data_IF_911641473955
#
_entry.id   IF_911641473955
#
_cell.length_a   1.000
_cell.length_b   1.000
_cell.length_c   1.000
_cell.angle_alpha   90.00
_cell.angle_beta   90.00
_cell.angle_gamma   90.00
#
_symmetry.space_group_name_H-M   'P 1'
#
loop_
_entity.id
_entity.type
_entity.pdbx_description
1 polymer ?
#
# COMPACT_ATOMS: atom_id res chain seq x y z
N UNK A 1 62.71 -12.38 17.10
CA UNK A 1 61.85 -12.93 15.74
C UNK A 1 61.10 -13.97 16.56
N UNK A 2 59.67 -13.36 16.63
CA UNK A 2 58.33 -13.89 17.22
C UNK A 2 57.30 -13.53 15.91
N UNK A 3 56.70 -14.72 15.55
CA UNK A 3 56.03 -14.58 14.94
C UNK A 3 54.58 -14.66 14.61
N UNK A 4 53.72 -14.07 14.28
CA UNK A 4 52.79 -13.74 14.78
C UNK A 4 51.59 -14.69 13.97
N UNK A 5 50.88 -15.51 14.42
CA UNK A 5 49.90 -16.31 13.84
C UNK A 5 48.95 -15.42 13.36
N UNK A 6 47.86 -15.66 12.44
CA UNK A 6 46.67 -14.60 11.99
C UNK A 6 46.29 -15.87 12.94
N UNK A 7 44.86 -14.79 12.86
CA UNK A 7 43.71 -15.32 14.09
C UNK A 7 42.56 -15.35 12.69
N UNK A 8 42.02 -16.94 12.97
CA UNK A 8 41.15 -16.95 11.71
C UNK A 8 39.87 -16.53 12.23
N UNK A 9 39.52 -15.87 10.88
CA UNK A 9 37.76 -15.74 11.31
C UNK A 9 36.81 -16.56 11.83
N UNK A 10 36.24 -16.62 13.09
CA UNK A 10 34.86 -17.15 13.34
C UNK A 10 34.16 -17.25 12.50
N UNK A 11 33.99 -19.07 12.23
CA UNK A 11 32.60 -19.03 11.45
C UNK A 11 31.41 -19.03 11.97
N UNK A 12 30.22 -17.62 10.97
CA UNK A 12 29.10 -17.19 11.32
C UNK A 12 28.46 -18.43 12.00
N UNK A 13 27.69 -19.11 12.65
CA UNK A 13 26.74 -19.75 12.97
C UNK A 13 25.76 -19.68 11.89
N UNK A 14 25.18 -20.53 10.92
CA UNK A 14 23.97 -20.26 10.16
C UNK A 14 22.78 -19.90 11.43
N UNK A 15 22.14 -19.19 11.25
CA UNK A 15 20.57 -18.54 11.93
C UNK A 15 19.77 -19.79 11.73
N UNK A 16 19.26 -19.96 12.44
CA UNK A 16 18.30 -21.28 12.74
C UNK A 16 17.26 -21.05 11.75
N UNK A 17 17.10 -21.67 10.57
CA UNK A 17 16.15 -21.68 9.43
C UNK A 17 14.50 -21.22 10.35
N UNK A 18 13.88 -20.44 10.10
CA UNK A 18 12.27 -20.18 10.54
C UNK A 18 11.57 -21.22 9.60
N UNK A 19 10.51 -22.12 10.02
CA UNK A 19 9.75 -22.81 9.17
C UNK A 19 8.87 -22.07 8.16
N UNK A 20 8.50 -22.57 6.97
CA UNK A 20 7.17 -22.04 6.21
C UNK A 20 6.36 -22.82 7.03
N UNK A 21 5.57 -21.77 6.87
CA UNK A 21 3.83 -21.20 7.71
C UNK A 21 3.13 -21.66 6.55
N UNK A 22 3.21 -21.04 5.28
CA UNK A 22 2.27 -20.62 4.18
C UNK A 22 3.20 -20.86 2.96
N UNK A 23 2.70 -21.77 2.28
CA UNK A 23 3.43 -21.90 0.63
C UNK A 23 2.38 -21.67 0.14
N UNK A 24 2.65 -21.20 -0.63
CA UNK A 24 1.89 -20.93 -2.35
C UNK A 24 2.45 -21.52 -3.22
N UNK A 25 2.37 -22.59 -3.67
CA UNK A 25 3.07 -23.18 -5.09
C UNK A 25 1.68 -23.07 -6.57
N UNK A 26 2.48 -22.22 -7.22
CA UNK A 26 1.69 -22.03 -8.57
C UNK A 26 0.62 -21.95 -8.88
N UNK A 27 -0.26 -21.25 -8.11
CA UNK A 27 -1.47 -20.96 -7.79
C UNK A 27 -2.57 -20.16 -8.95
N UNK A 28 -3.15 -20.65 -9.65
CA UNK A 28 -3.82 -20.05 -10.70
C UNK A 28 -4.99 -20.08 -10.41
N UNK A 29 -6.25 -18.82 -9.79
CA UNK A 29 -7.34 -18.67 -10.33
C UNK A 29 -8.25 -17.91 -11.22
N UNK A 30 -8.97 -18.70 -11.53
CA UNK A 30 -9.65 -18.54 -12.55
C UNK A 30 -11.37 -18.21 -12.27
N UNK A 31 -12.03 -16.86 -12.24
CA UNK A 31 -13.33 -16.82 -12.42
C UNK A 31 -14.10 -16.52 -13.69
N UNK A 32 -15.26 -16.79 -13.59
CA UNK A 32 -16.23 -17.03 -14.84
C UNK A 32 -17.57 -15.80 -15.02
N UNK A 33 -17.27 -14.51 -15.18
CA UNK A 33 -18.21 -13.80 -15.05
C UNK A 33 -18.98 -13.71 -16.39
N UNK A 34 -20.46 -14.06 -15.88
CA UNK A 34 -21.45 -14.18 -17.03
C UNK A 34 -22.45 -13.02 -17.00
N UNK A 35 -22.70 -12.23 -18.07
CA UNK A 35 -23.78 -11.03 -17.79
C UNK A 35 -25.02 -11.36 -18.10
N UNK A 36 -25.32 -12.10 -17.34
CA UNK A 36 -27.23 -12.42 -17.68
C UNK A 36 -27.34 -11.71 -16.65
N UNK A 37 -28.11 -10.66 -16.75
CA UNK A 37 -28.79 -9.64 -15.36
C UNK A 37 -29.94 -10.48 -14.90
N UNK A 38 -30.77 -11.63 -16.10
CA UNK A 38 -32.03 -12.21 -15.40
C UNK A 38 -32.28 -13.79 -15.44
N UNK A 39 -32.65 -14.33 -14.53
CA UNK A 39 -33.17 -16.03 -14.77
C UNK A 39 -33.82 -16.05 -15.77
N UNK A 40 -34.68 -14.85 -16.39
CA UNK A 40 -35.34 -15.26 -17.82
C UNK A 40 -34.68 -15.32 -19.27
N UNK A 41 -33.59 -14.46 -18.58
CA UNK A 41 -32.75 -14.50 -19.88
C UNK A 41 -32.07 -16.30 -19.98
N UNK A 42 -31.81 -16.40 -18.59
CA UNK A 42 -31.11 -17.81 -18.42
C UNK A 42 -31.71 -19.05 -19.18
N UNK A 43 -32.93 -18.90 -19.24
CA UNK A 43 -33.83 -20.10 -19.94
C UNK A 43 -34.31 -19.61 -21.13
N UNK A 44 -33.98 -18.68 -21.81
CA UNK A 44 -33.85 -18.23 -23.33
C UNK A 44 -32.43 -18.81 -23.37
N UNK A 45 -31.78 -18.55 -23.01
CA UNK A 45 -30.49 -18.81 -23.60
C UNK A 45 -29.65 -19.90 -23.56
N UNK A 46 -30.83 -21.18 -23.34
CA UNK A 46 -30.25 -22.35 -23.35
C UNK A 46 -29.81 -23.51 -24.21
N UNK A 47 -29.88 -22.66 -25.46
CA UNK A 47 -28.85 -23.15 -26.58
C UNK A 47 -27.33 -22.44 -27.20
N UNK A 48 -26.76 -22.73 -28.43
CA UNK A 48 -25.03 -22.78 -28.31
C UNK A 48 -25.35 -20.75 -28.13
N UNK A 49 -26.26 -20.02 -28.03
CA UNK A 49 -26.21 -18.08 -28.01
C UNK A 49 -25.38 -18.35 -26.20
N UNK A 50 -25.46 -19.41 -25.47
CA UNK A 50 -25.17 -18.78 -24.36
C UNK A 50 -23.64 -18.69 -23.90
N UNK A 51 -23.11 -18.92 -24.75
CA UNK A 51 -21.38 -19.02 -25.22
C UNK A 51 -20.95 -17.93 -25.30
N UNK A 52 -21.37 -16.76 -25.83
CA UNK A 52 -20.96 -15.68 -26.03
C UNK A 52 -20.96 -14.46 -25.49
N UNK A 53 -21.71 -14.58 -23.73
CA UNK A 53 -21.67 -13.93 -23.04
C UNK A 53 -20.34 -14.52 -21.20
N UNK A 54 -19.90 -15.68 -21.53
CA UNK A 54 -18.89 -16.14 -20.58
C UNK A 54 -17.65 -15.27 -20.85
N UNK A 55 -17.00 -14.43 -19.96
CA UNK A 55 -15.89 -13.87 -19.74
C UNK A 55 -15.08 -14.14 -18.78
N UNK A 56 -13.94 -15.08 -18.98
CA UNK A 56 -13.36 -15.91 -18.19
C UNK A 56 -11.84 -14.94 -17.72
N UNK A 57 -11.73 -14.60 -16.67
CA UNK A 57 -10.66 -14.05 -16.52
C UNK A 57 -10.09 -14.58 -15.05
N UNK A 58 -8.45 -14.57 -14.71
CA UNK A 58 -7.95 -14.93 -14.15
C UNK A 58 -7.48 -14.34 -13.30
N UNK A 59 -7.64 -14.19 -12.17
CA UNK A 59 -7.09 -13.69 -10.91
C UNK A 59 -6.09 -13.79 -10.25
N UNK A 60 -5.98 -14.69 -10.28
CA UNK A 60 -4.26 -15.40 -10.10
C UNK A 60 -3.88 -15.95 -11.41
N UNK A 61 -2.36 -15.40 -11.42
CA UNK A 61 -1.40 -16.64 -12.56
C UNK A 61 -0.71 -16.99 -12.08
N UNK A 62 -0.49 -17.79 -12.03
CA UNK A 62 0.66 -18.97 -11.15
C UNK A 62 1.73 -18.16 -10.10
N UNK A 63 0.97 -17.80 -9.24
CA UNK A 63 1.63 -17.13 -7.88
C UNK A 63 2.30 -18.56 -7.10
N UNK A 64 3.32 -18.07 -6.61
CA UNK A 64 4.34 -18.93 -5.38
C UNK A 64 5.11 -18.37 -4.63
N UNK A 65 4.50 -18.28 -3.32
CA UNK A 65 4.99 -17.19 -2.25
C UNK A 65 5.36 -18.21 -1.33
N UNK A 66 6.27 -18.11 -0.81
CA UNK A 66 6.50 -19.37 0.71
C UNK A 66 6.56 -17.69 2.20
N UNK A 67 6.13 -18.03 2.69
CA UNK A 67 5.96 -17.28 3.65
C UNK A 67 6.39 -18.18 5.42
N UNK A 68 7.32 -17.34 6.07
CA UNK A 68 8.24 -18.21 7.49
C UNK A 68 7.41 -17.78 8.76
N UNK A 69 7.89 -18.60 9.30
CA UNK A 69 7.47 -18.00 10.89
C UNK A 69 8.11 -16.93 11.29
N UNK A 70 6.84 -15.97 11.83
CA UNK A 70 7.39 -14.73 12.86
C UNK A 70 7.75 -13.77 12.05
N UNK A 71 7.57 -14.02 10.29
CA UNK A 71 7.63 -12.55 9.31
C UNK A 71 6.32 -11.83 9.34
N UNK A 72 6.08 -10.51 9.18
CA UNK A 72 5.79 -9.89 8.84
C UNK A 72 5.71 -9.88 7.23
N UNK A 73 4.73 -10.19 6.77
CA UNK A 73 4.34 -9.76 5.03
C UNK A 73 3.47 -8.93 4.84
N UNK A 74 3.71 -7.39 3.75
CA UNK A 74 3.27 -6.44 2.91
C UNK A 74 2.72 -7.24 1.72
N UNK A 75 1.40 -7.32 1.60
CA UNK A 75 0.91 -7.92 0.36
C UNK A 75 0.39 -6.22 -0.45
N UNK A 76 1.15 -5.61 -0.96
CA UNK A 76 0.84 -4.81 -1.63
C UNK A 76 0.16 -5.08 -3.84
N UNK A 77 -0.54 -3.78 -3.91
CA UNK A 77 -0.86 -3.96 -5.49
C UNK A 77 -1.67 -3.54 -6.02
N UNK A 78 -2.38 -3.13 -6.96
CA UNK A 78 -3.66 -1.90 -7.61
C UNK A 78 -4.64 -2.58 -7.47
N UNK A 79 -5.46 -1.70 -7.09
CA UNK A 79 -7.11 -2.50 -7.34
C UNK A 79 -7.24 -3.80 -8.64
N UNK A 80 -7.86 -4.55 -8.21
CA UNK A 80 -8.09 -5.97 -9.33
C UNK A 80 -6.35 -6.89 -9.65
N UNK A 81 -5.62 -6.17 -8.81
CA UNK A 81 -4.29 -7.63 -9.10
C UNK A 81 -4.09 -8.76 -8.17
N UNK A 82 -4.81 -8.89 -7.70
CA UNK A 82 -5.37 -10.44 -6.91
C UNK A 82 -5.17 -10.47 -5.38
N UNK A 83 -5.04 -9.05 -4.69
CA UNK A 83 -4.70 -9.60 -3.53
C UNK A 83 -5.28 -10.45 -2.69
N UNK A 84 -6.80 -9.42 -2.54
CA UNK A 84 -7.97 -10.58 -1.70
C UNK A 84 -8.13 -11.95 -2.30
N UNK A 85 -8.00 -11.98 -3.51
CA UNK A 85 -8.00 -13.02 -4.18
C UNK A 85 -7.12 -14.43 -3.28
N UNK A 86 -5.59 -13.89 -3.80
CA UNK A 86 -4.39 -14.67 -2.69
C UNK A 86 -4.76 -14.78 -1.26
N UNK A 87 -5.44 -14.03 -0.53
CA UNK A 87 -5.66 -13.68 0.73
C UNK A 87 -6.73 -14.85 1.35
N UNK A 88 -7.76 -15.03 -0.07
CA UNK A 88 -9.39 -15.87 0.12
C UNK A 88 -8.55 -17.42 -0.05
N UNK A 89 -7.40 -17.28 -0.99
CA UNK A 89 -7.00 -18.89 -1.09
C UNK A 89 -5.87 -18.95 0.03
N UNK A 90 -5.14 -18.08 0.64
CA UNK A 90 -4.39 -18.47 1.88
C UNK A 90 -5.44 -19.11 3.31
N UNK A 91 -6.47 -17.86 3.06
CA UNK A 91 -7.35 -18.42 4.19
C UNK A 91 -8.16 -20.05 4.00
N UNK A 92 -8.20 -20.67 3.27
CA UNK A 92 -9.44 -21.23 2.59
C UNK A 92 -11.10 -21.00 2.41
N UNK A 93 -10.89 -20.11 1.77
CA UNK A 93 -12.50 -19.37 1.63
C UNK A 93 -12.34 -19.67 0.13
N UNK A 94 -11.56 -19.63 -0.71
CA UNK A 94 -11.83 -20.13 -2.10
C UNK A 94 -10.51 -21.09 -2.48
N UNK A 95 -10.97 -22.05 -2.84
CA UNK A 95 -9.97 -22.76 -3.42
C UNK A 95 -9.37 -22.80 -4.84
N UNK A 96 -8.42 -22.93 -5.50
CA UNK A 96 -7.39 -22.43 -6.17
C UNK A 96 -8.00 -23.24 -7.54
N UNK A 97 -7.69 -22.83 -8.79
CA UNK A 97 -8.30 -23.53 -10.13
C UNK A 97 -6.86 -24.44 -10.32
N UNK A 98 -5.57 -24.45 -10.06
CA UNK A 98 -4.93 -25.19 -10.20
C UNK A 98 -3.67 -24.86 -9.20
N UNK A 99 -2.66 -25.67 -8.66
CA UNK A 99 -1.83 -25.18 -7.64
C UNK A 99 -2.20 -25.52 -6.67
N UNK A 100 -1.16 -25.19 -5.57
CA UNK A 100 -1.98 -25.63 -4.21
C UNK A 100 -1.42 -24.80 -3.19
N UNK A 101 -2.15 -24.72 -2.19
CA UNK A 101 -1.91 -23.98 -0.72
C UNK A 101 -1.74 -24.66 0.54
N UNK A 102 -0.75 -24.54 0.93
CA UNK A 102 -0.90 -25.13 2.34
C UNK A 102 0.19 -24.52 3.37
N UNK A 103 -0.84 -24.22 4.52
CA UNK A 103 -0.73 -23.46 5.95
C UNK A 103 -0.38 -24.47 7.10
N UNK A 104 0.45 -23.95 8.12
CA UNK A 104 0.74 -24.45 9.55
C UNK A 104 -0.06 -24.02 10.07
N UNK A 105 -0.22 -24.26 11.61
CA UNK A 105 -0.91 -23.64 12.45
C UNK A 105 -2.42 -23.08 12.58
N UNK A 106 -3.07 -22.57 13.93
CA UNK A 106 -4.31 -21.70 13.56
C UNK A 106 -4.02 -20.02 12.55
N UNK A 107 -4.91 -20.17 11.85
CA UNK A 107 -4.76 -18.96 11.18
C UNK A 107 -6.24 -18.01 11.34
N UNK A 108 -6.06 -16.66 11.75
CA UNK A 108 -7.19 -15.89 12.13
C UNK A 108 -7.11 -14.90 10.71
N UNK A 109 -8.30 -14.52 10.13
CA UNK A 109 -8.41 -13.85 9.06
C UNK A 109 -9.18 -13.01 8.99
N UNK A 110 -8.52 -11.52 9.23
CA UNK A 110 -9.37 -10.62 9.08
C UNK A 110 -10.16 -9.85 7.86
N UNK A 111 -10.39 -10.61 6.75
CA UNK A 111 -10.82 -10.58 5.74
C UNK A 111 -12.57 -10.40 5.47
N UNK A 112 -13.18 -11.10 6.47
CA UNK A 112 -14.55 -11.22 6.42
C UNK A 112 -14.71 -10.65 8.10
N UNK A 113 -14.60 -10.04 8.29
CA UNK A 113 -14.96 -9.03 9.68
C UNK A 113 -16.55 -9.47 10.26
N UNK A 114 -17.02 -10.73 11.06
CA UNK A 114 -18.25 -10.91 11.28
C UNK A 114 -18.87 -12.14 10.53
N UNK A 115 -17.84 -12.48 9.52
CA UNK A 115 -17.96 -13.44 9.09
C UNK A 115 -18.74 -14.78 9.80
N UNK A 116 -19.76 -15.34 10.23
CA UNK A 116 -20.23 -16.64 11.09
C UNK A 116 -21.11 -16.08 12.05
N UNK A 117 -21.11 -14.26 12.17
CA UNK A 117 -22.72 -13.89 13.09
C UNK A 117 -23.44 -14.39 12.79
N UNK A 118 -24.26 -14.60 13.52
CA UNK A 118 -25.47 -14.58 13.35
C UNK A 118 -26.54 -13.74 14.10
N UNK A 119 -27.49 -13.34 13.20
CA UNK A 119 -27.94 -11.66 13.43
C UNK A 119 -29.22 -11.73 14.13
N UNK A 120 -29.61 -13.19 14.91
CA UNK A 120 -30.58 -13.26 15.92
C UNK A 120 -30.15 -13.92 17.02
N UNK A 121 -29.04 -14.03 17.07
CA UNK A 121 -27.68 -13.85 18.38
C UNK A 121 -27.36 -12.85 19.18
N UNK A 122 -27.43 -12.95 19.97
CA UNK A 122 -26.92 -11.85 21.12
C UNK A 122 -25.58 -11.49 20.81
N UNK A 123 -24.27 -10.80 20.87
CA UNK A 123 -23.01 -10.32 20.77
C UNK A 123 -22.24 -11.41 21.49
N UNK A 124 -22.76 -11.73 23.02
CA UNK A 124 -22.14 -12.86 23.41
C UNK A 124 -22.41 -14.42 22.71
N UNK A 125 -23.49 -15.03 22.26
CA UNK A 125 -23.75 -15.92 22.13
C UNK A 125 -22.70 -15.75 20.58
N UNK A 126 -22.72 -14.78 20.14
CA UNK A 126 -22.05 -14.58 18.70
C UNK A 126 -20.50 -14.90 18.90
N UNK A 127 -19.76 -14.26 20.32
CA UNK A 127 -18.70 -14.61 20.69
C UNK A 127 -18.19 -16.06 20.58
N UNK A 128 -19.18 -16.92 21.09
CA UNK A 128 -18.74 -18.19 21.32
C UNK A 128 -18.90 -18.69 20.24
N UNK A 129 -19.93 -18.49 19.31
CA UNK A 129 -20.40 -19.39 18.05
C UNK A 129 -18.60 -18.64 16.67
N UNK A 130 -18.24 -17.54 16.82
CA UNK A 130 -17.43 -16.81 16.33
C UNK A 130 -15.89 -17.46 16.68
N UNK A 131 -15.73 -17.61 17.79
CA UNK A 131 -14.58 -18.15 18.72
C UNK A 131 -14.57 -20.08 18.13
N UNK A 132 -15.49 -20.40 18.08
CA UNK A 132 -15.75 -21.98 18.04
C UNK A 132 -14.79 -21.94 16.22
N UNK A 133 -15.61 -21.16 15.33
CA UNK A 133 -15.52 -21.41 14.05
C UNK A 133 -13.55 -21.22 13.53
N UNK A 134 -13.15 -20.29 14.75
CA UNK A 134 -12.04 -20.02 14.71
C UNK A 134 -11.13 -20.86 15.41
N UNK A 135 -11.54 -22.18 15.75
CA UNK A 135 -10.76 -22.99 16.85
C UNK A 135 -10.38 -22.72 18.02
N UNK A 136 -11.17 -22.20 18.52
CA UNK A 136 -11.31 -21.89 20.19
C UNK A 136 -12.37 -23.09 20.61
N UNK A 137 -12.01 -23.57 21.93
CA UNK A 137 -12.85 -24.52 22.89
C UNK A 137 -13.59 -23.60 23.30
N UNK A 138 -15.02 -24.12 24.17
CA UNK A 138 -15.57 -23.06 24.71
C UNK A 138 -14.59 -22.97 25.94
N UNK A 139 -14.08 -23.89 26.69
CA UNK A 139 -13.37 -22.94 27.84
C UNK A 139 -11.97 -22.01 27.65
N UNK A 140 -11.68 -22.15 26.79
CA UNK A 140 -10.67 -21.46 26.10
C UNK A 140 -11.80 -19.85 25.63
N UNK A 141 -12.84 -20.00 24.85
CA UNK A 141 -13.34 -18.31 24.70
C UNK A 141 -13.95 -18.04 26.03
N UNK A 142 -14.34 -18.50 27.15
CA UNK A 142 -14.80 -18.30 28.76
C UNK A 142 -13.45 -18.06 29.60
N UNK A 143 -12.30 -18.01 29.08
CA UNK A 143 -10.99 -17.56 29.62
C UNK A 143 -10.81 -16.69 29.09
N UNK A 144 -11.38 -15.89 27.73
CA UNK A 144 -10.44 -14.72 27.19
C UNK A 144 -11.77 -13.95 27.08
N UNK A 145 -13.31 -14.09 27.46
CA UNK A 145 -14.70 -13.80 27.13
C UNK A 145 -14.11 -12.16 27.81
N UNK A 146 -13.91 -11.65 28.91
CA UNK A 146 -13.97 -10.32 29.41
C UNK A 146 -12.87 -9.73 28.75
N UNK A 147 -11.79 -10.20 28.37
CA UNK A 147 -10.65 -9.55 27.53
C UNK A 147 -11.16 -8.82 26.16
N UNK A 148 -12.05 -9.99 25.67
CA UNK A 148 -12.71 -9.46 24.18
C UNK A 148 -13.68 -8.41 24.51
N UNK A 149 -14.36 -9.13 25.66
CA UNK A 149 -15.55 -7.77 26.04
C UNK A 149 -14.52 -6.24 26.23
N UNK A 150 -13.57 -6.27 26.90
CA UNK A 150 -12.99 -5.03 27.47
C UNK A 150 -12.48 -4.53 26.22
N UNK A 151 -11.77 -5.10 25.02
CA UNK A 151 -11.24 -4.64 24.22
C UNK A 151 -12.20 -3.65 23.13
N UNK A 152 -13.18 -5.04 23.05
CA UNK A 152 -14.40 -4.57 21.92
C UNK A 152 -15.42 -3.07 22.46
N UNK A 153 -15.06 -2.91 23.70
CA UNK A 153 -15.99 -1.50 24.58
C UNK A 153 -17.36 -1.76 24.34
N UNK A 154 -17.98 -2.63 24.12
CA UNK A 154 -18.92 -2.71 23.23
C UNK A 154 -20.37 -3.55 24.95
N UNK A 155 -19.64 -3.70 26.26
CA UNK A 155 -20.21 -4.15 27.12
C UNK A 155 -21.37 -3.97 27.13
N UNK A 156 -22.00 -2.92 27.61
CA UNK A 156 -24.10 -2.44 27.84
C UNK A 156 -24.88 -2.83 26.85
N UNK A 157 -23.90 -3.69 25.69
CA UNK A 157 -24.79 -4.16 24.18
C UNK A 157 -24.36 -6.04 24.22
N UNK A 158 -23.45 -5.94 24.97
CA UNK A 158 -23.71 -7.45 24.68
C UNK A 158 -24.17 -8.37 24.87
N UNK A 159 -25.09 -8.20 25.69
CA UNK A 159 -26.68 -9.20 25.35
C UNK A 159 -27.61 -8.96 24.59
N UNK A 160 -27.22 -8.07 23.81
CA UNK A 160 -28.43 -7.53 22.92
C UNK A 160 -28.24 -8.26 21.33
N UNK A 161 -29.26 -8.30 20.80
CA UNK A 161 -28.92 -9.36 19.07
C UNK A 161 -28.06 -8.15 18.67
N UNK A 162 -27.01 -8.89 17.51
CA UNK A 162 -26.21 -8.58 16.57
C UNK A 162 -27.24 -7.63 15.92
N UNK A 163 -27.81 -7.80 15.08
CA UNK A 163 -29.11 -7.34 14.17
C UNK A 163 -29.43 -5.32 14.88
N UNK A 164 -28.65 -5.44 15.72
CA UNK A 164 -29.15 -3.90 16.06
C UNK A 164 -27.89 -3.05 16.65
N UNK A 165 -26.75 -4.08 16.38
CA UNK A 165 -25.93 -2.97 16.06
C UNK A 165 -25.29 -2.39 15.23
N UNK A 166 -24.71 -1.31 15.47
CA UNK A 166 -24.05 -0.14 14.30
C UNK A 166 -23.14 -1.14 13.86
N UNK A 167 -22.87 -0.90 12.30
CA UNK A 167 -21.35 -1.62 11.84
C UNK A 167 -20.09 -0.96 12.65
N UNK A 168 -19.91 -0.14 13.43
CA UNK A 168 -18.98 0.18 14.42
C UNK A 168 -18.82 -1.16 15.82
N UNK A 169 -20.08 -1.13 15.77
CA UNK A 169 -20.24 -1.95 17.09
C UNK A 169 -19.67 -3.63 16.77
N UNK A 170 -20.73 -3.68 15.64
CA UNK A 170 -20.18 -5.10 15.24
C UNK A 170 -18.81 -5.71 14.65
N UNK A 171 -17.83 -4.64 13.67
CA UNK A 171 -16.76 -4.60 13.24
C UNK A 171 -15.92 -4.73 14.95
N UNK A 172 -16.14 -4.27 15.40
CA UNK A 172 -15.22 -4.17 17.02
C UNK A 172 -15.73 -5.33 17.55
N UNK A 173 -16.39 -5.98 17.81
CA UNK A 173 -16.74 -7.18 18.45
C UNK A 173 -15.69 -8.31 17.52
N UNK A 174 -15.73 -8.36 16.19
CA UNK A 174 -15.64 -9.65 15.25
C UNK A 174 -13.84 -9.47 15.77
N UNK A 175 -13.58 -7.87 15.27
CA UNK A 175 -11.90 -7.84 15.13
C UNK A 175 -11.43 -8.33 16.97
N UNK A 176 -12.63 -7.97 18.21
CA UNK A 176 -11.87 -8.37 19.50
C UNK A 176 -11.69 -9.81 19.73
N UNK A 177 -12.87 -10.46 18.95
CA UNK A 177 -12.89 -12.10 18.99
C UNK A 177 -11.15 -12.59 18.20
N UNK A 178 -11.03 -11.41 17.33
CA UNK A 178 -10.57 -12.91 16.09
C UNK A 178 -8.93 -13.03 16.79
N UNK A 179 -8.17 -11.50 17.13
CA UNK A 179 -7.37 -11.03 18.17
C UNK A 179 -7.21 -11.75 19.48
N UNK A 180 -8.04 -11.92 20.50
CA UNK A 180 -7.56 -12.77 21.18
C UNK A 180 -8.08 -14.75 21.04
N UNK A 181 -8.05 -15.03 19.72
CA UNK A 181 -7.40 -16.68 19.30
C UNK A 181 -6.29 -16.85 19.36
N UNK A 182 -5.80 -16.44 19.47
CA UNK A 182 -4.17 -16.09 20.17
C UNK A 182 -3.52 -17.16 18.59
N UNK A 183 -3.91 -16.39 17.49
CA UNK A 183 -3.23 -17.46 16.24
C UNK A 183 -1.91 -17.50 16.19
N UNK A 184 -1.69 -18.37 15.06
CA UNK A 184 -0.22 -18.79 14.01
C UNK A 184 0.08 -17.65 13.14
N UNK A 185 -0.52 -17.48 12.45
CA UNK A 185 -0.82 -16.59 11.63
C UNK A 185 -2.01 -15.62 11.33
N UNK A 186 -1.84 -14.16 10.98
CA UNK A 186 -2.63 -13.14 11.05
C UNK A 186 -2.86 -12.69 10.04
N UNK A 187 -4.34 -12.78 9.16
CA UNK A 187 -4.17 -12.00 8.09
C UNK A 187 -5.37 -11.35 8.14
N UNK A 188 -4.76 -9.85 7.64
CA UNK A 188 -5.24 -8.03 7.85
C UNK A 188 -5.25 -8.07 6.51
N UNK A 189 -6.75 -7.64 6.32
CA UNK A 189 -6.98 -6.90 5.33
C UNK A 189 -7.35 -5.25 5.51
N UNK A 190 -7.41 -4.45 4.52
CA UNK A 190 -8.05 -2.88 4.48
C UNK A 190 -8.84 -2.40 5.45
N UNK A 191 -9.59 -3.31 6.12
CA UNK A 191 -10.80 -3.30 6.69
C UNK A 191 -10.32 -2.68 8.21
N UNK A 192 -8.80 -2.74 8.68
CA UNK A 192 -8.28 -1.85 10.17
C UNK A 192 -8.64 -0.68 10.01
N UNK A 193 -8.85 0.15 8.52
CA UNK A 193 -9.90 1.59 8.55
C UNK A 193 -11.29 1.58 8.73
N UNK A 194 -11.72 0.73 9.56
CA UNK A 194 -13.23 0.30 10.20
C UNK A 194 -13.39 0.44 11.69
N UNK A 195 -13.97 1.82 12.31
CA UNK A 195 -14.02 2.00 13.56
C UNK A 195 -13.50 3.76 14.14
N UNK A 196 -13.61 4.15 15.24
CA UNK A 196 -13.16 5.60 15.61
C UNK A 196 -11.69 5.16 15.36
N UNK A 197 -10.98 6.24 15.74
CA UNK A 197 -9.37 6.53 15.88
C UNK A 197 -8.72 5.91 17.01
N UNK A 198 -9.31 6.18 17.85
CA UNK A 198 -8.80 5.12 19.20
C UNK A 198 -9.24 3.81 19.33
N UNK A 199 -10.15 2.90 19.03
CA UNK A 199 -9.81 1.52 18.50
C UNK A 199 -9.11 1.31 17.44
N UNK A 200 -8.91 1.82 16.34
CA UNK A 200 -8.16 1.49 14.73
C UNK A 200 -5.96 2.08 15.76
N UNK A 201 -5.96 2.25 16.82
CA UNK A 201 -4.85 2.97 17.56
C UNK A 201 -4.72 1.31 18.49
N UNK A 202 -5.87 0.74 18.83
CA UNK A 202 -5.71 -0.33 19.88
C UNK A 202 -5.16 -1.45 19.13
N UNK A 203 -6.02 -1.52 17.61
CA UNK A 203 -5.62 -2.43 16.53
C UNK A 203 -4.07 -2.52 16.01
N UNK A 204 -3.90 -1.61 15.90
CA UNK A 204 -2.69 -1.34 15.71
C UNK A 204 -1.29 -1.58 16.77
N UNK A 205 -1.66 -1.47 18.11
CA UNK A 205 -1.14 -2.07 18.83
C UNK A 205 -0.74 -3.32 19.11
N UNK A 206 -2.18 -4.19 18.96
CA UNK A 206 -1.82 -5.54 19.46
C UNK A 206 -1.43 -6.44 18.25
N UNK A 207 -1.65 -5.81 17.07
CA UNK A 207 -0.75 -5.98 15.40
C UNK A 207 0.62 -6.23 16.20
N UNK A 208 1.03 -4.81 16.49
CA UNK A 208 2.62 -4.44 17.11
C UNK A 208 2.95 -5.78 18.28
N UNK A 209 2.00 -6.06 19.01
CA UNK A 209 2.28 -7.38 20.14
C UNK A 209 2.28 -8.77 19.36
N UNK A 210 1.66 -8.82 18.58
CA UNK A 210 1.93 -9.80 17.93
C UNK A 210 2.94 -10.25 17.04
N UNK A 211 3.73 -8.97 16.42
CA UNK A 211 5.16 -8.74 16.24
C UNK A 211 5.90 -9.21 16.52
N UNK A 212 5.91 -8.48 17.96
CA UNK A 212 6.93 -8.79 19.22
C UNK A 212 6.66 -10.45 19.88
N UNK A 213 5.32 -11.15 19.58
CA UNK A 213 5.54 -12.05 19.99
C UNK A 213 6.07 -13.37 19.02
N UNK A 214 6.88 -13.10 18.12
CA UNK A 214 6.96 -13.45 17.11
C UNK A 214 5.80 -14.34 16.06
N UNK A 215 4.88 -14.00 15.92
CA UNK A 215 3.73 -13.99 15.10
C UNK A 215 3.58 -14.25 13.88
N UNK A 216 3.48 -14.39 12.87
CA UNK A 216 3.52 -14.36 11.41
C UNK A 216 2.29 -13.43 10.87
N UNK A 217 2.21 -12.57 10.17
CA UNK A 217 1.02 -11.71 9.64
C UNK A 217 1.45 -11.44 8.43
N UNK A 218 0.57 -11.44 7.53
CA UNK A 218 0.42 -10.65 6.41
C UNK A 218 -0.78 -9.72 6.68
N UNK A 219 -0.43 -8.58 5.46
CA UNK A 219 -1.25 -7.63 5.68
C UNK A 219 -1.16 -6.73 4.29
N UNK A 220 -2.33 -6.35 4.23
CA UNK A 220 -2.78 -5.73 2.71
C UNK A 220 -3.07 -4.30 2.94
N UNK A 221 -2.40 -3.46 2.64
CA UNK A 221 -2.81 -1.93 3.04
C UNK A 221 -2.19 -1.08 1.60
N UNK A 222 -3.15 -0.37 1.26
CA UNK A 222 -2.95 0.56 0.62
C UNK A 222 -1.62 1.60 1.18
N UNK A 223 -1.73 2.16 2.44
CA UNK A 223 -0.46 3.04 2.70
C UNK A 223 1.37 2.27 2.73
N UNK A 224 1.91 2.65 1.72
CA UNK A 224 3.34 2.61 1.50
C UNK A 224 4.12 2.70 2.97
N UNK A 225 3.60 4.08 3.88
CA UNK A 225 3.95 4.44 4.85
C UNK A 225 4.49 3.53 5.74
N UNK A 226 3.34 2.78 6.18
CA UNK A 226 2.78 1.50 6.66
C UNK A 226 3.58 0.21 6.59
N UNK A 227 3.54 0.11 5.31
CA UNK A 227 4.11 -1.29 4.55
C UNK A 227 6.10 -0.36 5.35
N UNK A 228 6.50 0.15 5.10
CA UNK A 228 8.04 0.46 5.22
C UNK A 228 8.01 0.32 6.88
N UNK A 229 6.83 0.72 7.92
CA UNK A 229 7.01 0.74 9.71
C UNK A 229 6.78 -1.11 9.92
N UNK A 230 6.18 -1.24 9.31
CA UNK A 230 5.26 -2.56 10.04
C UNK A 230 6.10 -4.12 9.06
N UNK A 231 5.89 -3.88 8.05
CA UNK A 231 6.39 -5.06 7.17
C UNK A 231 8.58 -5.41 7.02
N UNK A 232 8.67 -6.48 7.25
CA UNK A 232 9.67 -7.58 6.92
C UNK A 232 10.37 -7.75 5.63
N UNK A 233 8.93 -7.77 4.74
CA UNK A 233 9.09 -8.24 3.39
C UNK A 233 7.85 -8.11 2.76
N UNK A 234 7.58 -7.76 1.59
CA UNK A 234 6.81 -7.26 0.57
C UNK A 234 6.62 -8.29 -0.62
N UNK A 235 5.44 -8.45 -0.70
CA UNK A 235 5.31 -9.39 -1.92
C UNK A 235 4.35 -8.02 -2.73
N UNK A 236 4.72 -7.83 -3.62
CA UNK A 236 4.02 -6.91 -5.17
C UNK A 236 3.12 -7.53 -5.69
N UNK A 237 1.90 -7.75 -5.96
CA UNK A 237 1.07 -8.18 -7.00
C UNK A 237 0.62 -7.28 -8.18
N UNK A 238 0.83 -7.70 -8.87
CA UNK A 238 0.47 -7.07 -10.50
C UNK A 238 -0.40 -7.61 -11.49
N UNK A 239 -1.46 -7.81 -11.58
CA UNK A 239 -2.46 -8.51 -12.83
C UNK A 239 -2.66 -9.73 -12.38
N UNK A 240 -2.24 -10.29 -11.17
CA UNK A 240 -2.50 -11.86 -11.12
C UNK A 240 -1.24 -12.75 -10.71
N UNK A 241 0.02 -11.57 -10.68
CA UNK A 241 1.40 -12.42 -11.08
C UNK A 241 2.15 -11.53 -9.42
N UNK A 242 3.26 -12.49 -9.08
CA UNK A 242 4.03 -12.01 -8.31
C UNK A 242 5.29 -10.92 -9.21
N UNK A 243 5.22 -9.80 -8.89
CA UNK A 243 6.31 -8.73 -9.76
C UNK A 243 7.52 -8.96 -8.85
N UNK A 244 7.50 -8.80 -7.61
CA UNK A 244 8.14 -8.86 -6.57
C UNK A 244 8.04 -9.03 -5.19
N UNK A 245 8.99 -9.57 -4.36
CA UNK A 245 8.85 -10.44 -3.14
C UNK A 245 10.04 -10.25 -2.66
N UNK A 246 10.15 -9.19 -1.45
CA UNK A 246 11.83 -8.69 -1.11
C UNK A 246 11.43 -8.06 -0.19
N UNK A 247 12.45 -6.55 -0.40
CA UNK A 247 12.80 -5.82 0.56
C UNK A 247 11.21 -4.85 0.47
N UNK A 248 11.00 -3.79 1.52
CA UNK A 248 9.72 -2.72 1.33
C UNK A 248 10.25 -1.75 0.81
N UNK A 249 11.20 -0.94 0.63
CA UNK A 249 11.61 -0.45 -0.18
C UNK A 249 11.77 -0.59 -1.51
N UNK A 250 12.72 -1.55 -2.09
CA UNK A 250 12.19 -2.07 -3.57
C UNK A 250 10.65 -2.26 -3.39
N UNK A 251 10.41 -2.24 -2.84
CA UNK A 251 8.51 -3.00 -3.75
C UNK A 251 7.98 -1.86 -3.46
N UNK A 252 7.89 -0.93 -3.13
CA UNK A 252 7.59 0.79 -2.74
C UNK A 252 7.87 0.94 -4.36
N UNK A 253 9.52 1.47 -4.24
CA UNK A 253 9.37 1.78 -5.93
C UNK A 253 8.88 1.16 -7.08
N UNK A 254 9.09 -0.33 -7.23
CA UNK A 254 8.64 -1.13 -8.16
C UNK A 254 7.10 -0.39 -8.47
N UNK A 255 6.61 -0.50 -7.28
CA UNK A 255 4.82 -0.45 -7.29
C UNK A 255 4.45 1.05 -7.86
N UNK A 256 5.72 1.90 -7.55
CA UNK A 256 5.24 3.13 -8.24
C UNK A 256 5.43 3.08 -9.67
N UNK A 257 6.54 2.62 -10.48
CA UNK A 257 7.39 2.95 -11.39
C UNK A 257 5.62 2.10 -12.15
N UNK A 258 5.24 0.34 -11.42
CA UNK A 258 3.93 0.23 -12.16
C UNK A 258 2.49 1.56 -12.06
N UNK A 259 1.99 2.05 -10.99
CA UNK A 259 1.66 3.22 -11.20
C UNK A 259 1.86 4.09 -12.31
N UNK A 260 2.85 4.70 -12.64
CA UNK A 260 3.51 5.77 -13.68
C UNK A 260 2.76 5.07 -14.81
N UNK A 261 3.56 4.10 -15.23
CA UNK A 261 3.24 2.81 -16.51
C UNK A 261 1.91 2.91 -16.78
N UNK A 262 0.86 2.63 -15.90
CA UNK A 262 -0.18 2.41 -16.01
C UNK A 262 -1.04 3.77 -16.56
N UNK A 263 -0.30 5.24 -15.73
CA UNK A 263 -1.47 6.44 -16.21
C UNK A 263 -0.73 6.39 -17.25
N UNK A 264 0.63 6.01 -18.10
CA UNK A 264 0.73 6.63 -19.54
C UNK A 264 -0.24 5.86 -20.21
N UNK A 265 -0.32 4.44 -19.83
CA UNK A 265 -0.82 3.28 -20.70
C UNK A 265 -2.47 3.83 -20.98
N UNK A 266 -3.18 4.14 -20.03
CA UNK A 266 -4.71 4.64 -20.08
C UNK A 266 -4.78 6.12 -20.51
N UNK A 267 -3.41 6.93 -20.51
CA UNK A 267 -3.74 8.10 -21.33
C UNK A 267 -2.72 7.83 -22.51
N UNK A 268 -2.37 6.95 -23.13
CA UNK A 268 -2.24 6.29 -24.51
C UNK A 268 -3.06 5.95 -25.51
N UNK A 269 -4.54 5.18 -24.25
CA UNK A 269 -5.52 5.05 -25.54
C UNK A 269 -6.32 5.76 -26.26
N UNK A 270 -6.45 6.49 -26.13
CA UNK A 270 -7.08 8.20 -26.74
C UNK A 270 -6.17 9.21 -27.18
N UNK A 271 -6.01 9.30 -28.68
CA UNK A 271 -4.53 9.86 -29.26
C UNK A 271 -3.28 10.09 -29.60
N UNK A 272 -2.94 9.06 -30.75
CA UNK A 272 -1.79 9.75 -30.96
C UNK A 272 -0.98 11.04 -31.07
N UNK A 273 -0.71 11.45 -30.09
CA UNK A 273 -0.28 13.14 -29.85
C UNK A 273 1.49 12.39 -29.52
N UNK A 274 2.04 13.63 -30.56
CA UNK A 274 3.42 13.04 -31.08
C UNK A 274 4.63 12.88 -29.72
N UNK A 275 5.53 12.58 -29.91
CA UNK A 275 6.60 12.35 -28.44
C UNK A 275 7.02 13.17 -27.95
N UNK A 276 6.28 13.88 -26.89
CA UNK A 276 6.66 15.25 -26.33
C UNK A 276 7.83 14.67 -24.92
N UNK A 277 8.80 14.91 -24.64
CA UNK A 277 10.01 14.35 -24.54
C UNK A 277 10.73 15.41 -23.07
N UNK A 278 10.87 15.01 -21.89
CA UNK A 278 11.35 15.92 -20.88
C UNK A 278 12.83 15.32 -20.96
N UNK A 279 13.63 16.44 -21.86
CA UNK A 279 15.11 15.87 -22.14
C UNK A 279 15.84 16.49 -20.99
N UNK A 280 15.79 16.80 -19.49
CA UNK A 280 16.57 16.93 -18.35
C UNK A 280 15.66 17.50 -17.29
N UNK A 281 16.23 18.26 -16.35
CA UNK A 281 15.63 19.31 -15.13
C UNK A 281 17.07 19.16 -14.58
N UNK A 282 17.05 20.00 -13.61
CA UNK A 282 18.40 20.52 -12.41
C UNK A 282 17.35 21.36 -11.56
N UNK A 283 17.75 21.17 -10.25
CA UNK A 283 17.40 21.61 -8.99
C UNK A 283 18.55 23.04 -8.39
N UNK A 284 18.21 24.11 -7.79
CA UNK A 284 19.27 25.42 -7.36
C UNK A 284 18.89 26.15 -6.66
N UNK A 285 19.23 26.24 -5.68
CA UNK A 285 18.57 27.60 -4.61
C UNK A 285 20.02 28.99 -5.08
N UNK A 286 18.63 29.51 -5.49
CA UNK A 286 18.98 31.05 -6.25
C UNK A 286 20.03 31.66 -5.94
N UNK A 287 21.50 31.77 -6.38
CA UNK A 287 22.98 32.45 -6.00
C UNK A 287 23.67 31.04 -5.85
N UNK A 288 23.59 30.20 -5.37
CA UNK A 288 24.51 28.82 -4.66
C UNK A 288 24.74 27.80 -6.02
N UNK A 289 25.92 27.19 -6.01
CA UNK A 289 26.30 26.14 -7.12
C UNK A 289 25.41 24.85 -6.81
N UNK A 290 25.18 23.88 -7.68
CA UNK A 290 24.15 22.70 -7.84
C UNK A 290 24.74 22.26 -6.86
N UNK A 291 24.09 21.71 -5.92
CA UNK A 291 24.38 20.47 -4.65
C UNK A 291 24.91 21.39 -3.52
N UNK A 292 24.52 23.00 -3.63
CA UNK A 292 25.04 23.32 -2.36
C UNK A 292 23.71 22.98 -1.27
N UNK A 293 23.82 23.46 -0.13
CA UNK A 293 22.24 23.00 0.44
C UNK A 293 21.33 23.85 0.91
N UNK A 294 20.16 23.95 0.31
CA UNK A 294 19.21 24.61 0.54
C UNK A 294 18.43 24.90 1.74
N UNK A 295 18.81 25.95 2.06
CA UNK A 295 18.72 26.42 3.41
C UNK A 295 16.69 27.21 3.18
N UNK A 296 15.92 27.07 4.11
CA UNK A 296 15.03 27.73 4.76
C UNK A 296 15.03 28.98 4.32
N UNK A 297 13.32 29.38 3.47
CA UNK A 297 14.08 30.81 3.18
C UNK A 297 14.48 31.28 1.54
N UNK A 298 15.55 30.30 1.08
CA UNK A 298 15.67 30.16 -0.06
C UNK A 298 14.52 30.33 -1.47
N UNK A 299 15.28 30.99 -2.37
CA UNK A 299 14.64 31.05 -3.55
C UNK A 299 15.08 29.72 -3.99
N UNK A 300 14.59 28.77 -4.41
CA UNK A 300 14.21 27.40 -5.37
C UNK A 300 14.08 27.30 -6.75
N UNK A 301 15.55 27.02 -7.55
CA UNK A 301 15.00 27.40 -9.23
C UNK A 301 14.92 26.33 -9.94
N UNK A 302 14.15 25.59 -10.51
CA UNK A 302 13.87 24.59 -11.31
C UNK A 302 14.08 25.14 -12.73
N UNK A 303 15.11 24.51 -13.57
CA UNK A 303 15.74 24.47 -14.88
C UNK A 303 14.87 23.30 -15.57
N UNK A 304 14.22 23.05 -16.47
CA UNK A 304 13.69 21.69 -17.53
C UNK A 304 13.90 22.34 -18.97
N UNK A 305 14.32 21.50 -19.38
CA UNK A 305 14.07 21.37 -21.08
C UNK A 305 13.30 20.23 -21.44
N UNK A 306 12.69 20.79 -22.61
CA UNK A 306 11.56 20.12 -23.17
C UNK A 306 11.93 19.87 -24.64
N UNK A 307 11.69 18.75 -25.78
CA UNK A 307 11.54 18.67 -26.71
C UNK A 307 10.59 18.26 -27.42
N UNK A 308 9.73 18.42 -28.45
CA UNK A 308 8.34 17.64 -29.34
C UNK A 308 8.44 18.02 -30.99
N UNK A 309 8.79 16.67 -31.07
CA UNK A 309 9.60 16.95 -32.74
C UNK A 309 8.42 17.03 -33.60
N UNK A 310 7.04 16.54 -33.49
CA UNK A 310 5.78 16.78 -34.78
C UNK A 310 5.30 18.03 -34.03
N UNK A 311 5.95 18.65 -32.88
CA UNK A 311 4.97 20.18 -32.39
C UNK A 311 3.74 19.80 -31.46
N UNK A 312 3.71 20.46 -30.37
CA UNK A 312 1.99 20.12 -29.92
C UNK A 312 1.76 21.93 -29.56
N UNK A 313 0.55 21.97 -30.17
CA UNK A 313 -0.23 23.52 -29.57
C UNK A 313 -0.36 24.04 -28.05
N UNK A 314 -0.69 23.14 -27.59
CA UNK A 314 -1.52 22.94 -26.23
C UNK A 314 -1.08 21.79 -25.31
N UNK A 315 0.26 22.67 -23.88
CA UNK A 315 0.80 21.66 -23.36
C UNK A 315 0.73 22.95 -22.15
N UNK A 316 1.23 21.52 -20.60
CA UNK A 316 1.44 22.33 -19.77
C UNK A 316 2.82 21.63 -19.18
N UNK A 317 3.43 22.00 -18.23
CA UNK A 317 5.12 21.77 -17.80
C UNK A 317 4.81 21.81 -16.06
N UNK A 318 4.80 20.46 -15.49
CA UNK A 318 4.26 20.18 -14.10
C UNK A 318 6.23 19.88 -13.36
N UNK A 319 5.82 20.24 -12.11
CA UNK A 319 6.79 20.04 -11.51
C UNK A 319 6.70 19.67 -9.98
N UNK A 320 6.65 18.39 -9.24
CA UNK A 320 6.65 17.94 -8.20
C UNK A 320 7.77 17.23 -7.67
N UNK A 321 7.80 17.52 -5.96
CA UNK A 321 8.70 17.60 -5.25
C UNK A 321 8.23 16.34 -4.22
N UNK A 322 8.89 15.43 -3.76
CA UNK A 322 8.90 13.83 -3.07
C UNK A 322 10.00 14.09 -2.18
N UNK A 323 9.44 13.59 -0.83
CA UNK A 323 10.60 13.23 -0.06
C UNK A 323 11.19 12.04 0.25
N UNK A 324 11.88 11.42 0.82
CA UNK A 324 11.96 10.18 0.85
C UNK A 324 11.71 8.93 0.73
N UNK A 325 10.81 9.23 1.44
CA UNK A 325 9.40 8.20 1.79
C UNK A 325 8.21 8.47 0.33
N UNK A 326 8.60 9.43 -0.52
CA UNK A 326 7.98 9.50 -1.86
C UNK A 326 6.23 10.06 -1.25
N UNK A 327 6.42 10.73 -0.36
CA UNK A 327 5.43 11.48 -0.38
C UNK A 327 5.18 12.74 -0.90
N UNK A 328 4.22 13.49 -1.55
CA UNK A 328 4.20 14.68 -2.20
C UNK A 328 4.48 15.57 -1.25
N UNK A 329 5.50 16.90 -1.63
CA UNK A 329 5.35 18.04 -0.48
C UNK A 329 5.45 18.91 -0.96
N UNK A 330 5.42 19.11 -2.34
CA UNK A 330 5.00 20.34 -3.20
C UNK A 330 4.90 19.83 -4.76
N UNK A 331 3.52 20.76 -5.63
CA UNK A 331 3.68 20.25 -6.64
C UNK A 331 2.89 21.13 -7.54
N UNK A 332 3.45 21.76 -8.78
CA UNK A 332 2.68 22.64 -9.53
C UNK A 332 2.76 22.40 -10.87
N UNK A 333 1.54 23.06 -11.69
CA UNK A 333 1.60 22.82 -13.26
C UNK A 333 2.04 24.14 -13.67
N UNK A 334 1.98 24.53 -15.10
CA UNK A 334 1.54 25.88 -15.28
C UNK A 334 0.33 26.37 -15.58
N UNK A 335 -0.02 25.43 -15.62
CA UNK A 335 -2.26 25.26 -15.79
C UNK A 335 -2.40 26.09 -14.44
N UNK A 336 -1.87 25.35 -13.04
CA UNK A 336 -2.52 25.49 -11.77
C UNK A 336 -1.58 27.13 -11.66
N UNK A 337 -0.69 27.79 -12.40
CA UNK A 337 -0.18 28.81 -12.29
C UNK A 337 -0.93 29.88 -12.86
N UNK A 338 -1.87 29.76 -13.77
CA UNK A 338 -2.34 30.21 -14.53
C UNK A 338 -1.95 30.90 -15.89
N UNK A 339 -0.55 30.17 -15.91
CA UNK A 339 0.43 30.25 -17.32
C UNK A 339 0.24 29.69 -18.36
N UNK A 340 -0.13 30.31 -19.84
CA UNK A 340 -0.37 29.54 -20.85
C UNK A 340 0.80 29.40 -21.65
N UNK A 341 1.21 28.06 -21.70
CA UNK A 341 2.63 28.00 -22.77
C UNK A 341 2.58 28.04 -23.94
N UNK A 342 2.62 28.65 -24.70
CA UNK A 342 2.83 28.58 -26.67
C UNK A 342 2.92 27.87 -27.36
N UNK A 343 2.40 27.15 -28.49
CA UNK A 343 2.81 26.24 -28.74
C UNK A 343 4.05 25.59 -29.34
N UNK A 344 5.07 24.20 -28.85
CA UNK A 344 6.20 23.98 -28.77
C UNK A 344 6.03 23.69 -29.86
N UNK A 345 7.60 23.52 -30.97
CA UNK A 345 7.69 22.91 -32.17
C UNK A 345 9.38 22.68 -31.62
N UNK A 346 10.32 21.60 -31.82
CA UNK A 346 11.19 21.46 -31.03
C UNK A 346 11.60 21.61 -29.90
N UNK A 347 12.64 22.42 -29.37
CA UNK A 347 13.17 22.23 -28.14
C UNK A 347 12.35 23.49 -27.12
N UNK A 348 12.45 23.40 -25.96
CA UNK A 348 12.36 24.95 -25.17
C UNK A 348 12.34 24.16 -23.83
N UNK A 349 13.44 25.29 -23.02
CA UNK A 349 13.65 25.77 -21.81
C UNK A 349 13.07 26.31 -20.98
N UNK A 350 12.33 25.95 -19.74
CA UNK A 350 11.58 26.68 -19.16
C UNK A 350 12.53 26.70 -17.31
N UNK A 351 11.97 28.04 -16.74
CA UNK A 351 12.53 27.82 -15.27
C UNK A 351 10.96 28.54 -14.32
N UNK A 352 11.25 27.26 -13.49
CA UNK A 352 10.15 27.68 -12.28
C UNK A 352 11.10 27.88 -11.02
N UNK A 353 10.13 29.36 -10.59
CA UNK A 353 11.02 29.76 -9.45
C UNK A 353 10.10 29.37 -8.31
N UNK A 354 10.30 28.77 -7.43
CA UNK A 354 9.41 28.82 -5.97
C UNK A 354 10.09 29.87 -4.78
N UNK A 355 9.57 31.15 -4.36
CA UNK A 355 9.86 32.09 -3.61
C UNK A 355 9.56 31.70 -2.10
N UNK A 356 10.86 31.76 -1.43
CA UNK A 356 10.73 32.01 -0.23
C UNK A 356 10.59 30.18 0.27
N UNK A 357 11.35 29.37 -0.10
CA UNK A 357 11.17 27.98 0.27
C UNK A 357 10.81 27.27 1.57
N UNK A 358 10.04 27.02 2.38
CA UNK A 358 10.19 26.99 3.56
C UNK A 358 10.29 24.89 4.31
N UNK A 359 11.11 24.73 3.13
CA UNK A 359 11.22 22.72 3.07
C UNK A 359 12.08 22.58 4.59
N UNK A 360 11.90 21.64 5.58
CA UNK A 360 12.17 21.42 6.60
C UNK A 360 13.29 20.11 6.40
N UNK A 361 14.16 19.60 6.95
CA UNK A 361 14.73 18.96 7.13
C UNK A 361 14.87 17.94 6.33
N UNK A 362 15.72 17.47 5.30
CA UNK A 362 15.20 15.87 4.72
C UNK A 362 16.00 16.15 3.41
N UNK A 363 16.23 15.10 2.59
CA UNK A 363 16.57 15.23 1.20
C UNK A 363 14.96 14.80 0.29
N UNK A 364 15.31 15.96 -0.72
CA UNK A 364 13.90 16.14 -1.60
C UNK A 364 14.19 15.82 -3.11
N UNK A 365 13.44 15.04 -4.04
CA UNK A 365 13.70 14.35 -4.94
C UNK A 365 12.77 15.54 -6.41
N UNK A 366 13.33 15.99 -7.46
CA UNK A 366 12.70 16.78 -8.00
C UNK A 366 11.83 15.52 -9.82
N UNK A 367 11.01 15.81 -10.41
CA UNK A 367 10.00 15.11 -10.67
C UNK A 367 9.49 16.23 -11.69
N UNK A 368 9.64 16.17 -13.16
CA UNK A 368 9.68 17.07 -14.20
C UNK A 368 8.62 15.97 -15.16
N UNK A 369 7.31 16.65 -15.66
CA UNK A 369 6.31 16.25 -16.80
C UNK A 369 5.80 16.97 -17.31
N UNK A 370 5.80 16.66 -18.43
CA UNK A 370 5.06 17.27 -19.65
C UNK A 370 3.84 16.93 -19.87
N UNK A 371 2.78 17.73 -19.79
CA UNK A 371 1.38 17.12 -20.04
C UNK A 371 1.20 17.99 -21.50
N UNK A 372 -0.34 17.58 -21.83
CA UNK A 372 -1.30 17.93 -22.73
C UNK A 372 -2.40 19.05 -21.70
N UNK A 373 -3.14 19.91 -22.42
CA UNK A 373 -4.54 20.24 -21.86
C UNK A 373 -5.35 19.69 -21.23
N UNK A 374 -5.37 18.49 -21.52
CA UNK A 374 -6.28 17.43 -20.78
C UNK A 374 -6.04 17.24 -19.18
N UNK A 375 -4.74 17.77 -18.74
CA UNK A 375 -3.77 17.12 -17.59
C UNK A 375 -3.36 15.46 -18.18
N UNK A 376 -3.30 15.36 -19.72
CA UNK A 376 -2.95 14.12 -19.75
C UNK A 376 -1.11 14.06 -19.50
N UNK A 377 -0.49 13.20 -19.06
CA UNK A 377 0.95 13.22 -19.26
C UNK A 377 1.59 12.75 -20.41
N UNK A 378 2.54 13.40 -21.58
CA UNK A 378 3.22 13.05 -22.69
C UNK A 378 4.28 12.66 -21.83
N UNK A 379 5.12 13.06 -21.33
CA UNK A 379 6.41 12.34 -20.79
C UNK A 379 6.92 12.60 -19.07
N UNK A 380 6.89 11.88 -18.26
CA UNK A 380 7.52 12.20 -17.01
C UNK A 380 8.80 11.66 -16.89
N UNK A 381 9.68 12.56 -16.22
CA UNK A 381 11.31 12.04 -15.86
C UNK A 381 10.88 12.33 -14.35
N UNK A 382 11.13 11.49 -13.79
CA UNK A 382 10.88 10.99 -12.22
C UNK A 382 12.53 10.88 -11.58
N UNK A 383 12.56 11.75 -10.32
CA UNK A 383 14.23 11.87 -9.45
C UNK A 383 14.50 12.41 -10.31
N UNK A 384 14.11 13.22 -11.28
CA UNK A 384 15.71 13.78 -12.41
C UNK A 384 16.50 14.76 -11.74
N UNK A 385 16.45 14.68 -10.50
CA UNK A 385 17.56 15.98 -9.77
C UNK A 385 16.87 15.86 -8.48
N UNK A 386 18.19 16.15 -7.34
CA UNK A 386 17.87 16.35 -5.86
C UNK A 386 18.26 17.39 -4.98
N UNK A 387 17.90 18.14 -4.54
CA UNK A 387 18.21 18.75 -2.88
C UNK A 387 17.92 18.26 -1.65
N UNK A 388 19.19 19.07 -0.59
CA UNK A 388 19.16 18.38 0.77
C UNK A 388 19.18 19.87 1.38
N UNK A 389 17.97 19.91 2.58
CA UNK A 389 18.28 20.99 3.54
C UNK A 389 18.44 20.29 4.94
N UNK A 390 19.71 20.77 5.54
CA UNK A 390 20.32 20.41 6.63
C UNK A 390 19.48 20.91 7.67
N UNK A 391 19.76 19.80 9.36
CA UNK A 391 18.85 19.53 10.07
C UNK A 391 19.12 21.00 11.20
N UNK A 392 17.77 21.52 11.59
CA UNK A 392 18.18 22.71 12.30
C UNK A 392 16.81 21.90 13.78
N UNK A 393 17.96 22.26 14.95
CA UNK A 393 17.62 21.26 16.43
C UNK A 393 16.59 22.28 16.65
N UNK A 394 15.58 23.19 16.52
CA UNK A 394 14.69 23.61 17.03
C UNK A 394 13.55 23.32 16.33
N UNK A 395 12.98 22.93 15.36
CA UNK A 395 12.04 22.03 14.67
C UNK A 395 12.09 20.88 13.49
N UNK A 396 11.10 20.27 13.75
CA UNK A 396 11.06 18.79 12.84
C UNK A 396 9.75 19.20 12.25
N UNK A 397 9.96 18.86 10.53
CA UNK A 397 8.80 18.51 9.78
C UNK A 397 9.10 18.61 8.49
N UNK A 398 7.79 18.42 7.36
CA UNK A 398 8.06 18.67 6.09
C UNK A 398 8.54 19.92 5.81
N UNK A 399 7.58 20.93 6.59
CA UNK A 399 8.32 22.27 5.97
C UNK A 399 8.84 22.86 7.65
N UNK A 400 9.61 23.82 7.92
CA UNK A 400 10.29 24.45 8.44
C UNK A 400 9.86 26.05 8.60
N UNK A 401 9.53 26.03 10.19
CA UNK A 401 8.58 27.63 10.78
C UNK A 401 9.69 27.65 11.82
N UNK A 402 10.31 28.80 12.45
CA UNK A 402 10.79 29.37 13.32
C UNK A 402 9.59 28.94 15.13
N UNK A 403 9.86 28.70 15.81
CA UNK A 403 9.15 28.59 16.82
C UNK A 403 9.48 29.70 17.60
N UNK A 404 8.76 30.62 18.27
CA UNK A 404 9.10 31.28 19.67
C UNK A 404 7.82 31.01 20.18
N UNK A 405 7.95 31.30 21.58
CA UNK A 405 7.38 30.93 23.13
C UNK A 405 7.47 32.69 23.88
N UNK A 406 6.31 32.67 24.08
CA UNK A 406 6.05 33.56 25.54
C UNK A 406 5.52 33.33 26.26
N UNK A 407 5.19 33.46 27.56
CA UNK A 407 4.77 33.31 28.62
C UNK A 407 3.96 34.46 28.87
N UNK A 408 2.69 34.08 29.05
CA UNK A 408 1.76 35.22 28.94
C UNK A 408 1.18 35.20 31.05
N UNK A 409 1.08 36.78 31.45
CA UNK A 409 0.87 36.83 32.70
C UNK A 409 -0.77 36.36 32.89
#
# INVERSE_FOLDING_TARGET
>A
MAISTPVTPTTTTPAAERPDVIVVDHVRKRFTVRKDNTIRERIVTLGRAGRKHRQDFWALDDVSVTIQAGTTVGLIGQNGSGKSTLLKAIGGIIQPTSGTVSRRGRLAALLELGAGFHPDLSGRENVYLNAALLGLSRKETESRFDDILAFSGIGDFIDTQVKFYSSGMYVRLAFAVAVHTDPDVLLVDEVLAVGDEAFQRKCLDRIRTFQEQGKTIIIVTHSLSQVQEMCDRVVLLNKGTVLHDGEAVEAVSKFRDVLEERRSGELSADVQVGRGTVLGATVHAEGKERREDVLPGDDLVVDMEFEHLDGVSDWEAAVQINNTAGQVVYGTTTGIMGVHLTPLHGRRKLRLRITDAKFGTGKYFINVSMMDSAGRHLHDLPECDSFEVPSFGDAVGTVYAKPSLEELD
#
